data_IF_343427310622
#
_entry.id   IF_343427310622
#
_cell.length_a   1.000
_cell.length_b   1.000
_cell.length_c   1.000
_cell.angle_alpha   90.00
_cell.angle_beta   90.00
_cell.angle_gamma   90.00
#
_symmetry.space_group_name_H-M   'P 1'
#
loop_
_entity.id
_entity.type
_entity.pdbx_description
1 polymer ?
#
# COMPACT_ATOMS: atom_id res chain seq x y z
N UNK A 1 -14.63 -26.18 -8.97
CA UNK A 1 -14.78 -24.80 -8.14
C UNK A 1 -13.93 -24.28 -7.19
N UNK A 2 -13.14 -23.47 -8.07
CA UNK A 2 -12.49 -22.75 -7.25
C UNK A 2 -12.48 -21.54 -6.37
N UNK A 3 -12.37 -21.57 -4.92
CA UNK A 3 -13.21 -20.90 -3.92
C UNK A 3 -12.67 -19.43 -4.28
N UNK A 4 -13.49 -18.55 -3.56
CA UNK A 4 -14.07 -17.02 -3.93
C UNK A 4 -13.09 -15.95 -3.34
N UNK A 5 -12.27 -15.41 -4.18
CA UNK A 5 -11.05 -14.53 -3.36
C UNK A 5 -12.00 -12.82 -3.34
N UNK A 6 -12.77 -12.97 -2.07
CA UNK A 6 -12.93 -10.93 -1.79
C UNK A 6 -11.83 -10.34 -1.50
N UNK A 7 -10.77 -11.38 -0.86
CA UNK A 7 -9.44 -10.53 0.11
C UNK A 7 -8.38 -9.91 -1.09
N UNK A 8 -8.61 -9.40 -2.02
CA UNK A 8 -7.92 -8.75 -3.16
C UNK A 8 -8.08 -7.21 -3.56
N UNK A 9 -8.95 -6.41 -2.54
CA UNK A 9 -8.61 -5.01 -2.68
C UNK A 9 -8.14 -4.65 -1.12
N UNK A 10 -8.05 -5.01 0.11
CA UNK A 10 -8.47 -4.09 1.31
C UNK A 10 -6.82 -4.20 1.96
N UNK A 11 -5.84 -4.72 1.57
CA UNK A 11 -4.60 -4.40 1.70
C UNK A 11 -3.94 -3.38 1.18
N UNK A 12 -4.83 -2.04 0.68
CA UNK A 12 -4.01 -0.84 -0.14
C UNK A 12 -5.09 -0.03 0.42
N UNK A 13 -6.00 -0.16 1.14
CA UNK A 13 -7.23 0.99 1.59
C UNK A 13 -7.40 1.01 2.91
N UNK A 14 -6.41 2.15 3.04
CA UNK A 14 -6.77 2.97 4.23
C UNK A 14 -7.44 2.50 6.12
N UNK A 15 -6.68 2.92 6.76
CA UNK A 15 -6.74 3.69 8.32
C UNK A 15 -8.03 4.39 8.44
N UNK A 16 -9.41 4.40 8.98
CA UNK A 16 -10.01 5.68 9.53
C UNK A 16 -10.24 5.19 11.04
N UNK A 17 -9.94 6.09 11.82
CA UNK A 17 -10.81 6.46 13.25
C UNK A 17 -11.21 7.96 13.15
N UNK A 18 -12.18 8.23 13.93
CA UNK A 18 -12.93 9.68 13.94
C UNK A 18 -12.12 10.25 15.39
N UNK A 19 -12.15 11.34 15.12
CA UNK A 19 -12.75 12.92 15.74
C UNK A 19 -12.46 14.21 15.59
N UNK A 20 -13.26 15.38 15.75
CA UNK A 20 -13.56 16.47 15.44
C UNK A 20 -11.97 17.20 15.45
N UNK A 21 -12.09 18.23 14.43
CA UNK A 21 -11.18 19.43 14.81
C UNK A 21 -9.84 19.39 15.17
N UNK A 22 -8.49 19.77 13.84
CA UNK A 22 -7.80 19.79 14.00
C UNK A 22 -6.65 18.39 13.62
N UNK A 23 -5.75 19.11 12.59
CA UNK A 23 -4.49 18.05 12.79
C UNK A 23 -3.45 18.61 12.70
N UNK A 24 -2.40 18.90 13.99
CA UNK A 24 -1.54 19.39 14.18
C UNK A 24 -0.69 18.37 14.24
N UNK A 25 0.23 17.53 13.85
CA UNK A 25 1.17 16.40 14.32
C UNK A 25 2.25 16.76 14.31
N UNK A 26 3.10 17.41 15.41
CA UNK A 26 4.27 17.78 15.98
C UNK A 26 5.59 16.55 16.14
N UNK A 27 6.17 16.60 14.71
CA UNK A 27 7.14 15.76 15.17
C UNK A 27 8.51 15.88 15.59
N UNK A 28 8.55 14.60 16.69
CA UNK A 28 10.16 14.62 17.37
C UNK A 28 11.15 14.55 16.72
N UNK A 29 11.94 15.46 17.00
CA UNK A 29 13.56 15.43 16.05
C UNK A 29 14.37 13.84 16.05
N UNK A 30 14.72 13.97 14.59
CA UNK A 30 15.27 12.69 13.73
C UNK A 30 16.45 12.29 15.11
N UNK A 31 16.65 11.54 15.66
CA UNK A 31 17.78 10.53 16.02
C UNK A 31 18.00 9.33 15.31
N UNK A 32 19.23 9.63 14.47
CA UNK A 32 19.99 8.49 13.93
C UNK A 32 19.83 7.12 14.31
N UNK A 33 19.31 6.40 13.91
CA UNK A 33 19.61 4.87 14.35
C UNK A 33 20.78 4.02 12.77
N UNK A 34 21.61 4.20 13.95
CA UNK A 34 22.98 3.16 13.33
C UNK A 34 22.13 2.03 13.46
N UNK A 35 22.24 1.23 12.32
CA UNK A 35 22.02 -0.18 12.18
C UNK A 35 23.22 -1.09 12.24
N UNK A 36 23.24 -2.09 13.03
CA UNK A 36 24.50 -3.53 13.53
C UNK A 36 24.84 -3.29 14.76
N UNK A 37 24.18 -3.68 15.80
CA UNK A 37 24.53 -5.14 16.38
C UNK A 37 23.43 -5.72 17.43
N UNK A 38 23.40 -6.57 17.28
CA UNK A 38 21.84 -7.49 17.75
C UNK A 38 21.78 -7.41 19.40
N UNK A 39 21.18 -7.19 19.99
CA UNK A 39 20.19 -7.54 20.83
C UNK A 39 18.62 -7.88 20.67
N UNK A 40 17.52 -8.79 20.24
CA UNK A 40 16.63 -8.84 20.50
C UNK A 40 16.50 -8.82 22.68
N UNK A 41 15.76 -8.15 23.13
CA UNK A 41 14.13 -8.23 22.90
C UNK A 41 13.76 -7.00 23.22
N UNK A 42 12.90 -6.37 22.18
CA UNK A 42 11.58 -5.82 22.83
C UNK A 42 10.63 -6.35 22.42
N UNK A 43 9.45 -6.79 23.45
CA UNK A 43 7.95 -7.24 23.69
C UNK A 43 7.46 -5.65 23.58
N UNK A 44 6.96 -5.72 22.38
CA UNK A 44 5.60 -4.98 22.37
C UNK A 44 4.55 -6.06 22.06
N UNK A 45 4.22 -7.33 22.35
CA UNK A 45 3.72 -8.22 22.26
C UNK A 45 1.91 -7.25 23.18
N UNK A 46 0.76 -7.00 22.40
CA UNK A 46 0.46 -7.07 22.84
C UNK A 46 -1.05 -5.68 22.11
N UNK A 47 -0.38 -4.86 21.05
CA UNK A 47 -1.17 -3.85 20.50
C UNK A 47 -0.25 -3.64 19.37
N UNK A 48 -0.83 -4.32 18.63
CA UNK A 48 -0.05 -4.34 16.76
C UNK A 48 -0.42 -3.57 16.22
N UNK A 49 0.40 -2.20 16.07
CA UNK A 49 0.20 -0.96 15.11
C UNK A 49 0.67 -1.56 13.92
N UNK A 50 0.50 -0.07 12.94
CA UNK A 50 1.04 -0.01 11.65
C UNK A 50 1.94 -1.14 10.91
N UNK A 51 3.42 -0.52 11.87
CA UNK A 51 4.75 -1.32 11.67
C UNK A 51 4.77 -2.76 11.67
N UNK A 52 3.99 -2.88 12.43
CA UNK A 52 4.06 -4.88 12.59
C UNK A 52 3.15 -5.68 11.73
N UNK A 53 1.97 -5.10 11.00
CA UNK A 53 1.49 -5.16 10.20
C UNK A 53 2.30 -5.58 8.53
N UNK A 54 2.76 -4.64 8.73
CA UNK A 54 3.42 -4.50 6.84
C UNK A 54 4.62 -4.67 6.73
N UNK A 55 5.58 -4.34 8.16
CA UNK A 55 6.94 -4.14 7.95
C UNK A 55 7.50 -5.64 8.06
N UNK A 56 7.43 -6.66 6.85
CA UNK A 56 7.85 -7.44 6.71
C UNK A 56 8.64 -8.09 5.70
N UNK A 57 10.09 -8.43 5.32
CA UNK A 57 10.81 -8.73 4.07
C UNK A 57 10.10 -8.76 3.00
N UNK A 58 9.05 -9.46 2.92
CA UNK A 58 8.64 -10.14 2.18
C UNK A 58 7.54 -8.78 1.00
N UNK A 59 7.22 -7.87 1.85
CA UNK A 59 6.41 -6.72 1.48
C UNK A 59 8.07 -5.37 0.85
N UNK A 60 9.02 -5.61 1.07
CA UNK A 60 9.90 -4.97 0.35
C UNK A 60 9.80 -5.67 -0.39
N UNK A 61 10.11 -7.05 -0.69
CA UNK A 61 10.48 -7.89 -1.56
C UNK A 61 9.45 -7.68 -2.73
N UNK A 62 8.50 -7.68 -2.60
CA UNK A 62 6.78 -7.24 -3.66
C UNK A 62 7.16 -5.90 -4.29
N UNK A 63 7.42 -5.44 -3.15
CA UNK A 63 7.67 -3.74 -3.36
C UNK A 63 8.76 -3.59 -5.03
N UNK A 64 9.72 -3.70 -4.70
CA UNK A 64 11.22 -4.14 -5.91
C UNK A 64 10.68 -4.76 -6.86
N UNK A 65 10.02 -6.08 -6.70
CA UNK A 65 9.50 -6.43 -8.34
C UNK A 65 8.20 -5.82 -8.79
N UNK A 66 7.50 -5.14 -8.51
CA UNK A 66 6.48 -3.50 -8.91
C UNK A 66 7.52 -2.31 -9.23
N UNK A 67 8.72 -2.12 -8.55
CA UNK A 67 9.55 -1.14 -9.51
C UNK A 67 10.37 -1.07 -10.44
N UNK A 68 10.65 -2.72 -10.30
CA UNK A 68 11.57 -3.07 -11.80
C UNK A 68 10.49 -3.11 -12.82
N UNK A 69 9.31 -3.60 -12.59
CA UNK A 69 8.25 -3.57 -13.80
C UNK A 69 7.92 -2.45 -14.26
N UNK A 70 8.10 -1.42 -13.49
CA UNK A 70 7.22 0.01 -13.92
C UNK A 70 8.57 0.49 -14.39
N UNK A 71 10.11 0.53 -13.88
CA UNK A 71 10.81 0.76 -15.16
C UNK A 71 11.24 0.27 -16.12
N UNK A 72 11.26 -0.74 -16.55
CA UNK A 72 10.80 -1.99 -17.39
C UNK A 72 9.91 -1.40 -18.46
N UNK A 73 8.84 -1.50 -18.14
CA UNK A 73 7.48 -1.00 -19.23
C UNK A 73 7.74 0.61 -19.43
N UNK A 74 7.55 1.61 -18.20
CA UNK A 74 8.09 2.87 -18.73
C UNK A 74 9.04 3.82 -19.22
N UNK A 75 10.23 2.91 -18.32
CA UNK A 75 12.02 3.96 -18.37
C UNK A 75 11.72 5.13 -17.57
N UNK A 76 11.73 5.83 -18.26
CA UNK A 76 11.86 7.20 -17.17
C UNK A 76 10.79 8.20 -17.48
N UNK A 77 9.37 7.87 -17.91
CA UNK A 77 8.53 8.24 -17.65
C UNK A 77 7.53 7.14 -16.89
N UNK A 78 8.39 6.71 -15.75
CA UNK A 78 7.34 5.44 -14.91
C UNK A 78 6.20 6.14 -13.99
N UNK A 79 5.27 6.01 -13.44
CA UNK A 79 4.62 6.10 -12.57
C UNK A 79 5.31 6.24 -11.44
N UNK A 80 4.89 7.13 -10.40
CA UNK A 80 5.45 7.05 -9.01
C UNK A 80 5.02 5.50 -8.27
N UNK A 81 5.27 5.11 -7.02
CA UNK A 81 5.06 3.89 -6.75
C UNK A 81 3.17 3.66 -6.04
N UNK A 82 3.18 5.17 -5.75
CA UNK A 82 1.78 5.68 -5.17
C UNK A 82 0.94 5.96 -6.45
N UNK A 83 0.88 6.42 -7.56
CA UNK A 83 0.26 6.13 -8.64
C UNK A 83 -0.10 5.14 -9.35
N UNK A 84 1.05 4.10 -9.40
CA UNK A 84 0.94 2.95 -9.64
C UNK A 84 -0.07 2.19 -8.85
N UNK A 85 0.02 2.45 -7.69
CA UNK A 85 -0.93 1.84 -6.44
C UNK A 85 -2.38 1.77 -6.86
N UNK A 86 -2.72 3.43 -6.66
CA UNK A 86 -3.49 3.16 -6.70
C UNK A 86 -4.35 3.04 -8.48
N UNK A 87 -3.64 3.52 -9.39
CA UNK A 87 -4.09 2.94 -10.54
C UNK A 87 -4.67 1.39 -10.48
N UNK A 88 -3.83 0.57 -9.94
CA UNK A 88 -3.93 -0.58 -9.84
C UNK A 88 -5.58 -1.23 -9.10
N UNK A 89 -6.06 -0.13 -8.16
CA UNK A 89 -7.14 -0.43 -6.88
C UNK A 89 -8.23 0.09 -8.11
N UNK A 90 -8.26 1.09 -8.72
CA UNK A 90 -9.45 1.83 -9.96
C UNK A 90 -9.32 0.71 -11.32
N UNK A 91 -8.61 0.29 -11.19
CA UNK A 91 -8.68 -0.35 -12.82
C UNK A 91 -8.80 -2.13 -12.98
N UNK A 92 -7.41 -2.48 -11.96
CA UNK A 92 -7.05 -3.83 -11.67
C UNK A 92 -7.85 -4.55 -10.40
N UNK A 93 -8.40 -3.82 -9.63
CA UNK A 93 -9.10 -4.55 -8.64
C UNK A 93 -10.68 -5.14 -8.95
N UNK A 94 -10.81 -5.78 -7.53
CA UNK A 94 -12.80 -6.01 -7.91
C UNK A 94 -13.64 -4.89 -7.68
N UNK A 95 -12.90 -4.06 -7.57
CA UNK A 95 -14.19 -2.85 -7.24
C UNK A 95 -14.68 -2.28 -7.98
N UNK A 96 -16.06 -2.30 -7.88
CA UNK A 96 -17.57 -2.48 -9.08
C UNK A 96 -17.86 -0.50 -8.54
N UNK A 97 -17.77 0.70 -9.42
CA UNK A 97 -18.64 1.80 -8.92
C UNK A 97 -19.83 1.77 -9.44
N UNK A 98 -20.10 0.81 -10.55
CA UNK A 98 -21.59 0.46 -10.91
C UNK A 98 -22.10 -0.12 -9.15
N UNK A 99 -21.13 -1.19 -8.06
CA UNK A 99 -22.11 -1.41 -6.67
C UNK A 99 -21.82 -0.29 -5.92
N UNK A 100 -21.92 0.75 -6.09
CA UNK A 100 -21.32 1.94 -5.06
C UNK A 100 -19.90 1.48 -4.87
N UNK A 101 -18.95 0.63 -4.95
CA UNK A 101 -17.66 0.73 -3.66
C UNK A 101 -16.27 1.97 -4.22
N UNK A 102 -16.40 2.34 -3.18
CA UNK A 102 -15.19 3.49 -3.37
C UNK A 102 -14.08 3.18 -2.89
N UNK A 103 -13.02 3.78 -3.30
CA UNK A 103 -11.37 4.01 -2.76
C UNK A 103 -11.47 5.38 -1.66
N UNK A 104 -10.75 4.93 -0.32
CA UNK A 104 -11.00 6.07 0.53
C UNK A 104 -8.94 6.58 0.12
N UNK A 105 -9.14 7.61 0.11
CA UNK A 105 -8.09 8.30 0.16
C UNK A 105 -6.90 9.24 0.82
N UNK A 106 -6.11 8.49 1.11
CA UNK A 106 -5.13 8.94 2.37
C UNK A 106 -4.21 9.98 2.06
N UNK A 107 -4.21 10.97 2.87
CA UNK A 107 -3.16 11.97 3.01
C UNK A 107 -2.74 12.84 4.23
N UNK A 108 -1.80 13.47 3.82
CA UNK A 108 -1.01 13.81 5.68
C UNK A 108 -0.53 15.77 4.92
N UNK A 109 -0.37 15.72 3.88
CA UNK A 109 -0.05 17.20 2.88
C UNK A 109 -1.96 17.39 2.17
N UNK A 110 -1.35 18.62 1.54
CA UNK A 110 -2.69 18.71 0.19
C UNK A 110 -1.72 18.43 -1.06
N UNK A 111 -0.28 18.32 -1.25
CA UNK A 111 0.15 17.96 -2.17
C UNK A 111 0.11 16.43 -2.75
N UNK A 112 0.23 16.25 -1.67
CA UNK A 112 0.14 14.48 -1.88
C UNK A 112 -1.88 14.02 -1.94
N UNK A 113 -2.75 15.10 -1.60
CA UNK A 113 -4.17 14.55 -1.91
C UNK A 113 -4.13 14.91 -3.35
N UNK A 114 -3.25 16.31 -4.10
CA UNK A 114 -3.48 16.58 -5.71
C UNK A 114 -2.81 15.59 -6.45
N UNK A 115 -1.89 14.81 -6.12
CA UNK A 115 -1.17 13.58 -6.90
C UNK A 115 -1.95 12.60 -6.69
N UNK A 116 -2.74 12.35 -5.50
CA UNK A 116 -3.44 11.27 -5.39
C UNK A 116 -4.50 11.20 -6.44
N UNK A 117 -5.68 12.29 -6.33
CA UNK A 117 -6.33 12.69 -7.29
C UNK A 117 -5.79 12.72 -8.48
N UNK A 118 -4.63 13.12 -8.95
CA UNK A 118 -4.07 13.09 -10.33
C UNK A 118 -3.83 11.59 -10.80
N UNK A 119 -3.53 10.41 -9.96
CA UNK A 119 -3.65 9.42 -10.05
C UNK A 119 -4.92 8.47 -10.28
N UNK A 120 -5.55 9.01 -9.85
CA UNK A 120 -7.62 8.18 -9.69
C UNK A 120 -8.01 8.38 -10.97
N UNK A 121 -7.38 9.37 -11.71
CA UNK A 121 -7.89 10.14 -13.23
C UNK A 121 -7.13 9.41 -14.37
N UNK A 122 -5.71 9.00 -14.12
CA UNK A 122 -4.79 8.34 -14.93
C UNK A 122 -5.54 7.00 -15.10
N UNK A 123 -5.19 6.24 -16.73
CA UNK A 123 -5.91 4.84 -17.21
C UNK A 123 -4.92 3.57 -16.40
N UNK A 124 -5.48 2.79 -17.20
CA UNK A 124 -4.54 1.49 -16.52
C UNK A 124 -3.45 1.24 -16.67
N UNK A 125 -3.18 0.56 -16.17
CA UNK A 125 -1.30 0.02 -15.77
C UNK A 125 -1.03 -1.00 -17.24
N UNK A 126 0.39 -0.75 -17.54
CA UNK A 126 0.85 -1.82 -18.55
C UNK A 126 0.59 -3.63 -17.90
N UNK A 127 0.25 -4.42 -18.90
CA UNK A 127 0.08 -5.63 -18.53
C UNK A 127 1.19 -6.65 -17.42
N UNK A 128 2.37 -5.70 -17.71
CA UNK A 128 3.35 -6.35 -17.28
C UNK A 128 3.97 -6.15 -15.63
N UNK A 129 3.43 -4.32 -15.38
CA UNK A 129 3.14 -4.50 -14.19
C UNK A 129 1.62 -4.90 -13.50
N UNK A 130 0.72 -4.93 -13.82
CA UNK A 130 0.00 -5.79 -13.15
C UNK A 130 0.46 -7.35 -12.73
N UNK A 131 0.66 -8.05 -13.86
CA UNK A 131 1.41 -9.54 -13.49
C UNK A 131 2.67 -9.01 -12.42
N UNK A 132 3.15 -8.03 -12.19
CA UNK A 132 3.89 -8.09 -10.88
C UNK A 132 3.79 -7.45 -9.80
N UNK A 133 2.40 -6.65 -9.54
CA UNK A 133 1.19 -7.07 -8.46
C UNK A 133 1.37 -8.00 -7.84
N UNK A 134 0.38 -9.02 -8.97
CA UNK A 134 -0.06 -10.39 -8.31
C UNK A 134 1.37 -10.78 -7.81
N UNK A 135 2.00 -10.81 -8.35
CA UNK A 135 3.46 -11.39 -7.64
C UNK A 135 3.77 -11.22 -6.43
N UNK A 136 3.83 -9.47 -6.58
CA UNK A 136 4.47 -9.10 -4.88
C UNK A 136 3.43 -10.08 -3.79
N UNK A 137 1.83 -10.11 -4.39
CA UNK A 137 0.62 -10.35 -3.73
C UNK A 137 0.99 -11.62 -2.75
N UNK A 138 1.08 -12.61 -3.75
CA UNK A 138 2.02 -13.99 -3.75
C UNK A 138 2.83 -14.17 -2.70
N UNK A 139 3.67 -13.21 -2.42
CA UNK A 139 4.70 -13.12 -1.42
C UNK A 139 3.95 -12.98 -0.16
N UNK A 140 3.32 -12.10 -0.39
CA UNK A 140 2.73 -11.70 1.36
C UNK A 140 1.79 -11.99 1.80
N UNK A 141 0.96 -13.27 0.82
CA UNK A 141 -0.73 -13.72 1.10
C UNK A 141 -0.33 -14.12 2.32
N UNK A 142 0.59 -15.12 2.47
CA UNK A 142 0.41 -15.73 3.58
C UNK A 142 0.58 -15.07 4.97
N UNK A 143 0.95 -13.66 4.78
CA UNK A 143 1.42 -13.12 5.88
C UNK A 143 0.21 -12.31 6.30
N UNK A 144 -0.83 -12.25 5.26
CA UNK A 144 -2.18 -11.19 5.31
C UNK A 144 -2.71 -10.87 6.22
N UNK A 145 -2.99 -9.77 7.21
CA UNK A 145 -3.37 -10.03 8.74
C UNK A 145 -5.06 -10.01 8.13
N UNK A 146 -5.91 -10.77 9.46
CA UNK A 146 -7.44 -10.82 9.25
C UNK A 146 -7.79 -9.61 9.07
N UNK A 147 -8.63 -9.12 7.98
CA UNK A 147 -9.32 -7.76 8.16
C UNK A 147 -10.40 -7.36 9.58
N UNK A 148 -11.16 -8.61 9.56
CA UNK A 148 -12.12 -8.41 10.85
C UNK A 148 -11.44 -8.55 12.02
N UNK A 149 -11.36 -7.32 13.32
CA UNK A 149 -10.86 -7.34 14.14
C UNK A 149 -12.40 -7.92 15.49
#
# INVERSE_FOLDING_TARGET
GVPCAPELAACFSRSLVREPVSWVLQLPPREETSCLRGHQPLDTAGLGGWPSVYWKEHHFEGIALVEKALQAAYGTSAPSMTSAALRWIYHHSQLQGTHGDAVILGMSSLEQLEENLAATEEGPLEPAVVQAFDQAWRLVAHDCPNYFR
#
